data_IF_032571024853
#
_entry.id   IF_032571024853
#
_cell.length_a   1.000
_cell.length_b   1.000
_cell.length_c   1.000
_cell.angle_alpha   90.00
_cell.angle_beta   90.00
_cell.angle_gamma   90.00
#
_symmetry.space_group_name_H-M   'P 1'
#
loop_
_entity.id
_entity.type
_entity.pdbx_description
1 polymer ?
#
# COMPACT_ATOMS: atom_id res chain seq x y z
N UNK A 1 7.25 -16.29 4.19
CA UNK A 1 6.18 -16.03 2.91
C UNK A 1 6.92 -15.80 1.64
N UNK A 2 7.03 -16.02 0.86
CA UNK A 2 8.43 -15.67 -0.39
C UNK A 2 7.68 -14.12 -0.64
N UNK A 3 9.48 -13.43 -0.23
CA UNK A 3 9.39 -12.14 -0.71
C UNK A 3 9.19 -12.19 -2.27
N UNK A 4 8.32 -10.96 -2.93
CA UNK A 4 8.28 -10.67 -3.66
C UNK A 4 9.52 -10.07 -4.27
N UNK A 5 10.11 -10.38 -5.67
CA UNK A 5 10.99 -9.53 -6.98
C UNK A 5 10.92 -8.65 -6.89
N UNK A 6 12.12 -7.57 -7.22
CA UNK A 6 12.62 -5.91 -7.66
C UNK A 6 11.38 -5.82 -8.43
N UNK A 7 11.31 -6.91 -9.98
CA UNK A 7 10.39 -6.79 -10.78
C UNK A 7 8.73 -6.77 -10.81
N UNK A 8 8.32 -7.54 -9.35
CA UNK A 8 6.74 -7.63 -8.63
C UNK A 8 6.59 -6.41 -8.26
N UNK A 9 7.58 -5.94 -7.12
CA UNK A 9 7.54 -4.25 -6.70
C UNK A 9 7.05 -3.37 -7.54
N UNK A 10 8.00 -3.46 -8.65
CA UNK A 10 7.63 -2.26 -9.74
C UNK A 10 6.19 -2.35 -10.42
N UNK A 11 5.99 -3.37 -10.54
CA UNK A 11 5.12 -3.69 -11.11
C UNK A 11 3.64 -3.62 -10.00
N UNK A 12 3.43 -3.34 -8.40
CA UNK A 12 2.89 -2.71 -7.77
C UNK A 12 2.73 -1.28 -7.94
N UNK A 13 3.95 -1.20 -7.83
CA UNK A 13 4.18 0.46 -7.70
C UNK A 13 3.47 1.25 -8.87
N UNK A 14 3.76 0.59 -10.10
CA UNK A 14 2.58 1.27 -11.34
C UNK A 14 1.71 0.92 -11.38
N UNK A 15 1.06 -0.26 -10.40
CA UNK A 15 -0.67 -0.25 -10.44
C UNK A 15 -0.81 0.73 -9.91
N UNK A 16 -0.45 0.85 -8.78
CA UNK A 16 -0.81 2.27 -7.43
C UNK A 16 -0.49 3.69 -7.96
N UNK A 17 0.54 3.67 -8.67
CA UNK A 17 0.43 5.35 -9.82
C UNK A 17 -0.91 5.10 -10.35
N UNK A 18 -0.85 4.55 -11.49
CA UNK A 18 -2.19 4.43 -12.48
C UNK A 18 -3.53 4.59 -11.41
N UNK A 19 -3.79 3.92 -10.12
CA UNK A 19 -4.91 3.95 -9.43
C UNK A 19 -5.43 5.80 -9.01
N UNK A 20 -4.09 5.49 -8.43
CA UNK A 20 -3.77 7.39 -7.93
C UNK A 20 -4.11 8.73 -9.08
N UNK A 21 -3.49 8.15 -9.92
CA UNK A 21 -4.11 9.34 -11.33
C UNK A 21 -5.63 9.04 -11.62
N UNK A 22 -6.11 8.11 -11.61
CA UNK A 22 -7.41 7.75 -11.86
C UNK A 22 -8.87 7.94 -10.90
N UNK A 23 -8.26 8.26 -9.36
CA UNK A 23 -8.69 8.64 -8.32
C UNK A 23 -8.77 10.16 -8.40
N UNK A 24 -7.71 10.81 -8.57
CA UNK A 24 -7.60 11.88 -8.45
C UNK A 24 -7.70 12.57 -6.94
N UNK A 25 -6.58 13.43 -7.24
CA UNK A 25 -6.09 14.20 -5.73
C UNK A 25 -6.90 14.58 -4.15
N UNK A 26 -8.00 14.89 -5.07
CA UNK A 26 -9.52 15.03 -3.75
C UNK A 26 -9.69 13.54 -2.78
N UNK A 27 -9.49 12.68 -3.85
CA UNK A 27 -10.45 11.45 -2.93
C UNK A 27 -8.82 9.90 -3.01
N UNK A 28 -7.51 10.59 -3.00
CA UNK A 28 -6.51 9.95 -2.97
C UNK A 28 -6.18 9.07 -1.29
N UNK A 29 -6.76 10.34 -0.24
CA UNK A 29 -6.36 10.14 1.44
C UNK A 29 -7.28 9.05 1.70
N UNK A 30 -8.55 9.31 1.17
CA UNK A 30 -9.66 8.20 1.05
C UNK A 30 -9.45 6.66 0.36
N UNK A 31 -8.95 6.78 -0.65
CA UNK A 31 -8.39 5.98 -1.44
C UNK A 31 -7.25 5.06 -0.74
N UNK A 32 -6.42 5.24 -0.07
CA UNK A 32 -5.30 4.75 0.48
C UNK A 32 -5.37 4.33 2.03
N UNK A 33 -6.57 5.30 2.29
CA UNK A 33 -6.61 4.39 4.11
C UNK A 33 -7.79 3.22 3.75
N UNK A 34 -8.38 3.50 2.65
CA UNK A 34 -9.40 2.18 2.46
C UNK A 34 -8.54 0.72 1.78
N UNK A 35 -7.66 1.35 1.04
CA UNK A 35 -6.50 -0.07 0.94
C UNK A 35 -5.59 -0.48 1.88
N UNK A 36 -4.90 0.08 2.94
CA UNK A 36 -4.56 0.26 3.70
C UNK A 36 -5.52 -1.06 5.27
N UNK A 37 -6.82 -0.76 5.48
CA UNK A 37 -7.69 -1.49 6.22
C UNK A 37 -7.74 -2.37 5.24
N UNK A 38 -7.97 -2.75 3.90
CA UNK A 38 -8.12 -4.04 3.02
C UNK A 38 -6.76 -5.02 3.31
N UNK A 39 -5.80 -4.29 3.27
CA UNK A 39 -4.44 -4.70 3.18
C UNK A 39 -3.68 -5.62 4.70
N UNK A 40 -4.72 -4.87 6.09
CA UNK A 40 -4.43 -4.98 7.08
C UNK A 40 -5.10 -6.26 7.05
N UNK A 41 -6.29 -6.15 6.56
CA UNK A 41 -7.41 -7.16 6.56
C UNK A 41 -7.27 -8.81 5.98
N UNK A 42 -6.21 -8.30 4.74
CA UNK A 42 -5.80 -9.66 4.24
C UNK A 42 -4.33 -10.47 4.71
N UNK A 43 -3.56 -9.48 5.55
CA UNK A 43 -2.66 -9.76 6.29
C UNK A 43 -3.04 -10.72 7.72
N UNK A 44 -4.27 -10.38 7.67
CA UNK A 44 -4.62 -10.88 8.89
C UNK A 44 -3.97 -10.46 10.67
N UNK A 45 -3.46 -9.46 10.43
CA UNK A 45 -2.35 -9.37 11.69
C UNK A 45 -2.35 -7.42 11.77
N UNK A 46 -2.82 -6.94 13.04
CA UNK A 46 -2.62 -5.52 13.06
C UNK A 46 -1.53 -5.20 13.31
N UNK A 47 -0.49 -5.88 13.77
CA UNK A 47 0.60 -5.44 14.63
C UNK A 47 1.64 -5.61 13.07
N UNK A 48 1.60 -6.57 12.42
CA UNK A 48 2.09 -6.59 11.14
C UNK A 48 2.38 -5.46 10.37
N UNK A 49 0.96 -5.22 10.19
CA UNK A 49 0.55 -4.11 9.20
C UNK A 49 0.97 -2.59 9.76
N UNK A 50 0.89 -2.10 11.35
CA UNK A 50 1.31 -0.97 11.69
C UNK A 50 2.97 -0.96 11.52
N UNK A 51 3.59 -2.33 11.80
CA UNK A 51 4.82 -1.76 11.76
C UNK A 51 5.67 -1.48 10.11
N UNK A 52 4.68 -2.14 9.32
CA UNK A 52 4.78 -1.67 8.01
C UNK A 52 4.93 -0.15 7.77
N UNK A 53 3.64 0.39 7.79
CA UNK A 53 3.36 1.73 7.94
C UNK A 53 4.17 2.44 8.79
N UNK A 54 4.85 2.12 9.49
CA UNK A 54 5.89 2.86 10.53
C UNK A 54 7.33 2.96 9.75
N UNK A 55 7.71 1.48 9.16
CA UNK A 55 8.54 1.54 8.17
C UNK A 55 8.70 2.36 6.85
N UNK A 56 7.05 2.73 6.30
CA UNK A 56 7.12 3.27 5.24
C UNK A 56 7.07 5.13 5.87
N UNK A 57 6.70 5.41 6.66
CA UNK A 57 6.58 6.96 6.99
C UNK A 57 8.60 7.34 7.49
N UNK A 58 9.54 6.36 7.46
CA UNK A 58 10.81 6.38 7.99
C UNK A 58 11.25 6.67 6.69
N UNK A 59 10.94 6.22 5.43
CA UNK A 59 11.47 6.04 4.15
C UNK A 59 10.63 7.21 3.28
N UNK A 60 10.07 7.88 3.86
CA UNK A 60 9.47 9.38 2.69
C UNK A 60 10.15 10.56 3.10
#
# INVERSE_FOLDING_TARGET
MPELSTTELELVYDHLAQAIDRVGPEQVPLYLTKLALLSAQALGSLQIFVELSDKAMQDV
#
